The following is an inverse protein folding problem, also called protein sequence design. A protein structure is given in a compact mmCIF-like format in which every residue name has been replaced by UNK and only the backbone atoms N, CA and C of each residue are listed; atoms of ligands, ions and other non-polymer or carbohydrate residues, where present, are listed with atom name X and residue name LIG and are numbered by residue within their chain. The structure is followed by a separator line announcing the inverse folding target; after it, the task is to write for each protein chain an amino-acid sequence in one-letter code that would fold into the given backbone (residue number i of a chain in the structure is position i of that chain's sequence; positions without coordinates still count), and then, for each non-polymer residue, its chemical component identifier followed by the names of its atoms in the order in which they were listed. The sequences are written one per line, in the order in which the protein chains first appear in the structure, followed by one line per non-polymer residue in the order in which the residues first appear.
data_IF_421943017579
#
_entry.id   IF_421943017579
#
_cell.length_a   1.000
_cell.length_b   1.000
_cell.length_c   1.000
_cell.angle_alpha   90.00
_cell.angle_beta   90.00
_cell.angle_gamma   90.00
#
_symmetry.space_group_name_H-M   'P 1'
#
loop_
_entity.id
_entity.type
_entity.pdbx_description
1 polymer ?
#
# COMPACT_ATOMS: atom_id res chain seq x y z
N UNK A 1 -5.77 -8.87 -11.59
CA UNK A 1 -5.39 -8.23 -11.75
C UNK A 1 -4.16 -7.43 -11.76
N UNK A 2 -4.20 -6.13 -11.62
CA UNK A 2 -2.17 -5.65 -11.84
C UNK A 2 -1.87 -5.25 -10.61
N UNK A 3 -2.26 -4.47 -10.08
CA UNK A 3 -2.65 -3.72 -8.62
C UNK A 3 -3.87 -3.66 -7.82
N UNK A 4 -3.95 -4.23 -7.06
CA UNK A 4 -4.88 -4.39 -5.65
C UNK A 4 -4.22 -3.41 -4.41
N UNK A 5 -5.60 -2.78 -4.24
CA UNK A 5 -5.79 -1.76 -2.91
C UNK A 5 -6.15 -2.31 -1.80
N UNK A 6 -5.79 -2.93 -0.73
CA UNK A 6 -6.66 -2.95 0.30
C UNK A 6 -6.71 -2.07 1.25
N UNK A 7 -7.40 -2.06 2.37
CA UNK A 7 -7.40 -1.26 3.51
C UNK A 7 -7.86 -2.43 4.77
N UNK A 8 -7.71 -1.75 6.19
CA UNK A 8 -7.49 -2.01 6.99
C UNK A 8 -7.49 -3.61 7.20
N UNK A 9 -6.22 -3.52 7.22
CA UNK A 9 -5.04 -4.88 7.15
C UNK A 9 -4.23 -5.33 8.66
N UNK A 10 -4.83 -4.11 9.36
CA UNK A 10 -4.31 -4.75 10.50
C UNK A 10 -2.56 -5.07 11.01
N UNK A 11 -1.78 -4.72 10.06
CA UNK A 11 -0.12 -5.26 10.10
C UNK A 11 -0.09 -4.30 10.48
N UNK A 12 1.44 -4.24 11.36
CA UNK A 12 2.25 -3.30 12.24
C UNK A 12 3.14 -2.92 10.90
N UNK A 13 3.55 -1.23 11.40
CA UNK A 13 4.60 -1.19 10.87
C UNK A 13 4.71 -0.94 9.10
N UNK A 14 5.85 -0.74 8.41
CA UNK A 14 6.07 -0.43 7.24
C UNK A 14 6.73 -1.67 6.67
N UNK A 15 6.53 -2.13 5.60
CA UNK A 15 7.46 -3.41 4.68
C UNK A 15 6.90 -3.39 3.37
N UNK A 16 7.64 -4.41 2.87
CA UNK A 16 7.04 -5.36 1.42
C UNK A 16 7.74 -6.55 1.43
N UNK A 17 6.93 -7.24 0.97
CA UNK A 17 7.38 -8.93 0.69
C UNK A 17 6.81 -9.20 -0.47
N UNK A 18 7.77 -10.39 -1.39
CA UNK A 18 7.64 -10.97 -2.16
C UNK A 18 7.04 -11.72 -2.50
N UNK A 19 5.68 -12.54 -2.63
CA UNK A 19 5.01 -13.26 -2.49
C UNK A 19 4.89 -14.18 -4.16
N UNK A 20 6.13 -14.90 -4.10
CA UNK A 20 6.65 -15.82 -4.91
C UNK A 20 5.57 -16.77 -5.66
N UNK A 21 5.12 -17.82 -4.94
CA UNK A 21 3.88 -18.41 -5.36
C UNK A 21 2.79 -17.85 -6.36
N UNK A 22 2.60 -16.73 -5.87
CA UNK A 22 1.33 -15.57 -6.18
C UNK A 22 1.33 -14.83 -7.26
N UNK A 23 3.12 -15.00 -7.19
CA UNK A 23 3.31 -13.59 -8.40
C UNK A 23 2.86 -12.19 -8.50
N UNK A 24 2.61 -11.81 -6.84
CA UNK A 24 2.96 -10.35 -6.73
C UNK A 24 3.86 -9.94 -5.56
N UNK A 25 3.80 -8.56 -5.51
CA UNK A 25 5.02 -8.02 -4.52
C UNK A 25 3.81 -6.89 -3.54
N UNK A 26 3.95 -7.16 -2.22
CA UNK A 26 3.07 -6.91 -1.37
C UNK A 26 3.86 -5.54 -0.35
N UNK A 27 3.11 -4.47 -0.70
CA UNK A 27 3.77 -3.54 0.34
C UNK A 27 2.89 -2.83 1.37
N UNK A 28 3.01 -2.48 2.64
CA UNK A 28 2.17 -1.96 3.65
C UNK A 28 2.70 -1.10 4.44
N UNK A 29 1.75 -0.67 4.93
CA UNK A 29 2.02 1.02 5.94
C UNK A 29 1.05 0.66 6.64
N UNK A 30 1.24 0.41 8.20
CA UNK A 30 0.19 0.60 9.51
C UNK A 30 1.03 1.19 10.37
N UNK A 31 0.30 1.04 11.53
CA UNK A 31 0.71 1.64 12.41
C UNK A 31 1.78 1.04 13.71
N UNK A 32 2.66 1.48 14.33
CA UNK A 32 3.86 0.87 14.94
C UNK A 32 3.22 0.44 16.03
N UNK A 33 4.16 -1.13 16.63
CA UNK A 33 3.81 -2.01 17.36
C UNK A 33 3.19 -1.69 18.63
N UNK A 34 3.30 -0.28 18.84
CA UNK A 34 3.15 0.25 20.36
C UNK A 34 1.13 0.37 20.50
N UNK A 35 0.84 0.56 18.90
CA UNK A 35 -0.36 1.21 19.11
C UNK A 35 -1.48 -0.15 18.44
N UNK A 36 -2.99 0.11 18.92
CA UNK A 36 -4.02 -0.64 18.41
C UNK A 36 -3.45 -0.99 16.83
N UNK A 37 -3.89 -2.43 16.11
CA UNK A 37 -3.85 -2.68 14.48
C UNK A 37 -5.59 -2.53 14.47
N UNK A 38 -6.06 -1.12 14.44
CA UNK A 38 -7.28 -0.79 13.88
C UNK A 38 -7.12 -0.22 12.48
N UNK A 39 -5.50 0.26 11.56
CA UNK A 39 -5.81 0.70 10.71
C UNK A 39 -4.53 -0.24 9.99
N UNK A 40 -4.38 0.22 8.74
CA UNK A 40 -3.49 -0.37 7.97
C UNK A 40 -3.91 0.09 6.53
N UNK A 41 -3.19 0.49 5.48
CA UNK A 41 -3.28 -0.23 3.82
C UNK A 41 -2.45 -1.11 3.12
N UNK A 42 -2.58 -1.48 2.27
CA UNK A 42 -1.97 -2.70 1.47
C UNK A 42 -1.77 -2.27 0.10
N UNK A 43 -0.70 -2.41 -0.82
CA UNK A 43 -1.02 -2.72 -2.00
C UNK A 43 -0.28 -4.52 -2.48
N UNK A 44 -0.88 -4.71 -3.66
CA UNK A 44 -0.85 -6.00 -4.37
C UNK A 44 -0.49 -5.77 -5.84
N UNK A 45 0.94 -5.86 -5.78
CA UNK A 45 1.29 -5.07 -7.22
C UNK A 45 2.20 -6.56 -8.14
N UNK A 46 1.50 -6.96 -9.30
CA UNK A 46 2.19 -8.23 -9.78
C UNK A 46 3.81 -7.58 -9.83
N UNK A 47 4.58 -8.99 -10.06
CA UNK A 47 6.19 -8.84 -9.74
C UNK A 47 6.46 -8.45 -11.27
N UNK A 48 5.97 -8.69 -12.37
CA UNK A 48 6.07 -7.99 -13.48
C UNK A 48 6.13 -6.09 -13.74
N UNK A 49 5.19 -5.83 -12.98
CA UNK A 49 5.20 -4.30 -12.58
C UNK A 49 5.92 -3.64 -11.96
N UNK A 50 6.79 -4.30 -10.64
CA UNK A 50 7.19 -4.00 -9.46
C UNK A 50 8.80 -3.02 -9.93
N UNK A 51 9.04 -4.07 -10.79
CA UNK A 51 10.06 -3.05 -11.42
C UNK A 51 10.31 -1.66 -12.15
N UNK A 52 8.99 -1.36 -12.54
CA UNK A 52 8.75 -0.13 -13.30
C UNK A 52 8.51 0.76 -12.15
N UNK A 53 8.23 0.33 -10.81
CA UNK A 53 7.80 1.23 -9.70
C UNK A 53 8.90 2.78 -9.20
N UNK A 54 8.99 3.45 -9.59
CA UNK A 54 9.86 5.18 -9.35
C UNK A 54 9.90 5.01 -7.79
N UNK A 55 8.85 5.02 -7.23
CA UNK A 55 8.46 4.93 -5.86
C UNK A 55 7.69 4.96 -5.02
N UNK A 56 7.68 3.48 -4.16
CA UNK A 56 6.67 3.43 -3.29
C UNK A 56 7.01 4.22 -2.15
N UNK A 57 6.28 5.33 -2.08
CA UNK A 57 6.26 6.37 -0.40
C UNK A 57 5.34 5.54 0.24
N UNK A 58 6.16 4.98 1.15
CA UNK A 58 5.17 4.35 2.16
C UNK A 58 4.68 4.81 3.03
N UNK A 59 3.46 5.05 3.16
CA UNK A 59 2.29 5.83 3.31
C UNK A 59 2.68 6.77 4.20
N UNK A 60 2.27 8.04 3.83
CA UNK A 60 2.21 9.23 5.16
C UNK A 60 1.80 8.94 6.33
N UNK A 61 0.68 7.90 6.56
CA UNK A 61 -0.12 7.56 7.57
C UNK A 61 -0.53 5.56 7.33
N UNK A 62 -1.00 5.29 8.44
CA UNK A 62 -1.30 4.33 8.65
C UNK A 62 -2.63 3.93 8.07
N UNK A 63 -3.29 5.19 7.23
CA UNK A 63 -4.61 5.30 6.56
C UNK A 63 -4.37 5.44 5.22
N UNK A 64 -3.29 5.79 4.70
CA UNK A 64 -3.18 6.27 3.60
C UNK A 64 -1.93 6.12 3.17
N UNK A 65 -1.87 5.42 1.46
CA UNK A 65 -0.35 4.86 1.05
C UNK A 65 -0.73 5.65 -0.67
N UNK A 66 0.03 6.25 -0.98
CA UNK A 66 0.14 6.76 -2.55
C UNK A 66 0.70 5.19 -2.92
N UNK A 67 0.90 5.45 -3.84
CA UNK A 67 2.02 4.47 -5.32
C UNK A 67 1.94 5.33 -6.54
N UNK A 68 3.02 5.68 -6.86
CA UNK A 68 2.99 6.33 -8.67
C UNK A 68 3.43 5.09 -9.49
N UNK A 69 3.24 5.08 -10.51
CA UNK A 69 3.53 4.15 -11.46
C UNK A 69 3.75 5.17 -12.61
N UNK A 70 5.47 5.42 -13.41
CA UNK A 70 5.92 5.39 -14.75
C UNK A 70 4.51 5.06 -15.48
N UNK A 71 4.31 5.91 -16.47
CA UNK A 71 3.64 5.21 -18.33
C UNK A 71 4.85 5.67 -19.02
N UNK A 72 4.06 5.68 -20.10
CA UNK A 72 4.85 5.94 -21.35
C UNK A 72 4.44 7.72 -21.67
N UNK A 73 5.29 8.48 -22.18
CA UNK A 73 5.66 9.70 -22.60
C UNK A 73 5.68 10.54 -21.55
N UNK A 74 6.42 10.42 -20.26
CA UNK A 74 6.01 11.18 -18.86
C UNK A 74 5.16 11.26 -18.65
N UNK A 75 4.09 10.44 -18.71
CA UNK A 75 2.75 10.20 -18.13
C UNK A 75 3.18 9.11 -16.44
N UNK A 76 2.53 9.43 -15.59
CA UNK A 76 2.36 9.09 -14.48
C UNK A 76 0.48 8.90 -14.05
N UNK A 77 0.91 7.56 -13.03
CA UNK A 77 -0.63 6.67 -12.74
C UNK A 77 -0.61 6.48 -11.18
N UNK A 78 -1.06 7.61 -10.76
CA UNK A 78 -1.18 7.47 -9.09
C UNK A 78 -2.32 6.63 -8.52
N UNK A 79 -1.77 5.84 -7.59
CA UNK A 79 -2.81 5.06 -6.93
C UNK A 79 -3.06 5.23 -5.20
N UNK A 80 -3.88 5.40 -4.95
CA UNK A 80 -4.16 5.81 -3.80
C UNK A 80 -4.84 4.23 -2.57
N UNK A 81 -4.33 3.63 -1.53
CA UNK A 81 -4.98 3.19 -0.76
C UNK A 81 -5.12 3.53 0.55
N UNK A 82 -6.23 3.75 0.96
CA UNK A 82 -6.59 4.38 1.87
C UNK A 82 -7.59 3.85 2.69
N UNK A 83 -7.88 4.42 3.92
CA UNK A 83 -8.69 4.22 4.96
C UNK A 83 -9.56 4.91 6.01
N UNK A 84 -10.93 5.47 5.55
CA UNK A 84 -11.28 6.84 6.86
C UNK A 84 -11.71 6.03 8.10
N UNK A 85 -10.45 6.96 8.85
CA UNK A 85 -10.64 6.39 10.46
C UNK A 85 -12.68 6.52 10.65
N UNK A 86 -13.08 5.43 11.22
CA UNK A 86 -14.48 5.88 11.82
C UNK A 86 -14.27 6.96 13.37
N UNK A 87 -14.78 8.39 12.95
CA UNK A 87 -14.92 9.24 14.12
C UNK A 87 -16.21 8.01 15.15
N UNK A 88 -15.90 7.97 15.99
CA UNK A 88 -16.60 7.46 17.32
C UNK A 88 -16.85 9.25 18.26
N UNK A 89 -18.16 10.07 17.47
CA UNK A 89 -18.39 10.94 18.59
C UNK A 89 -18.86 10.17 20.32
N UNK A 90 -18.06 10.00 20.64
CA UNK A 90 -18.17 9.35 22.31
C UNK A 90 -18.86 10.85 22.82
#
# INVERSE_FOLDING_TARGET
MDVVALAKTRIHGKGNFAEKSAGYHLFWSGRDEIGKRESGVRFAIKTTLVSKLEELSYGHSDCLMPLTVPLRNGHHATFISAYAPTVNLS
#
